data_IF_657305376368
#
_entry.id   IF_657305376368
#
_cell.length_a   1.000
_cell.length_b   1.000
_cell.length_c   1.000
_cell.angle_alpha   90.00
_cell.angle_beta   90.00
_cell.angle_gamma   90.00
#
_symmetry.space_group_name_H-M   'P 1'
#
loop_
_entity.id
_entity.type
_entity.pdbx_description
1 polymer ?
#
# COMPACT_ATOMS: atom_id res chain seq x y z
N UNK A 1 -13.61 24.96 -49.00
CA UNK A 1 -14.93 25.26 -48.97
C UNK A 1 -16.16 24.62 -49.88
N UNK A 2 -16.32 23.43 -49.17
CA UNK A 2 -17.21 22.56 -50.26
C UNK A 2 -17.69 21.18 -49.23
N UNK A 3 -17.08 20.74 -48.00
CA UNK A 3 -17.53 19.93 -47.67
C UNK A 3 -18.64 19.69 -46.40
N UNK A 4 -18.87 21.25 -46.42
CA UNK A 4 -19.93 21.73 -45.24
C UNK A 4 -21.70 21.71 -45.91
N UNK A 5 -21.73 20.91 -47.46
CA UNK A 5 -23.23 20.68 -47.69
C UNK A 5 -23.48 19.99 -47.57
N UNK A 6 -23.56 18.54 -46.64
CA UNK A 6 -23.91 16.93 -47.01
C UNK A 6 -24.21 16.16 -45.99
N UNK A 7 -24.94 17.27 -44.59
CA UNK A 7 -25.53 16.83 -43.86
C UNK A 7 -26.30 17.33 -42.82
N UNK A 8 -27.39 17.82 -43.69
CA UNK A 8 -28.60 18.23 -43.42
C UNK A 8 -29.50 17.57 -43.73
N UNK A 9 -30.20 16.22 -43.01
CA UNK A 9 -31.06 15.65 -43.22
C UNK A 9 -31.44 14.93 -42.05
N UNK A 10 -32.75 15.19 -41.56
CA UNK A 10 -33.16 15.19 -40.27
C UNK A 10 -33.66 13.71 -39.48
N UNK A 11 -33.74 12.74 -38.76
CA UNK A 11 -34.08 12.25 -38.07
C UNK A 11 -34.29 12.06 -36.56
N UNK A 12 -35.67 13.03 -35.76
CA UNK A 12 -36.15 12.43 -35.08
C UNK A 12 -35.78 11.48 -33.51
N UNK A 13 -35.95 11.99 -32.81
CA UNK A 13 -35.71 11.43 -31.10
C UNK A 13 -34.60 10.59 -30.67
N UNK A 14 -33.85 11.27 -29.78
CA UNK A 14 -33.89 10.68 -28.06
C UNK A 14 -33.01 12.27 -27.40
N UNK A 15 -33.89 13.09 -26.93
CA UNK A 15 -33.65 14.08 -25.82
C UNK A 15 -33.32 12.69 -24.69
N UNK A 16 -32.15 11.97 -24.37
CA UNK A 16 -32.30 11.12 -23.30
C UNK A 16 -30.14 10.91 -23.20
N UNK A 17 -29.23 11.54 -23.99
CA UNK A 17 -28.30 11.17 -23.81
C UNK A 17 -27.39 12.11 -23.62
N UNK A 18 -27.57 13.39 -22.83
CA UNK A 18 -26.42 14.14 -22.82
C UNK A 18 -26.76 14.83 -21.37
N UNK A 19 -26.60 13.95 -20.02
CA UNK A 19 -26.32 14.49 -19.05
C UNK A 19 -24.72 13.74 -19.00
N UNK A 20 -24.16 15.25 -18.47
CA UNK A 20 -22.27 14.41 -17.45
C UNK A 20 -22.46 13.95 -16.84
N UNK A 21 -21.51 13.04 -17.08
CA UNK A 21 -20.93 11.24 -16.31
C UNK A 21 -20.93 11.74 -14.81
N UNK A 22 -21.19 13.07 -14.37
CA UNK A 22 -21.29 12.78 -12.77
C UNK A 22 -21.97 12.43 -11.90
N UNK A 23 -23.32 12.17 -12.32
CA UNK A 23 -24.51 11.38 -12.21
C UNK A 23 -24.59 10.16 -11.98
N UNK A 24 -23.15 8.88 -11.98
CA UNK A 24 -23.95 7.79 -11.70
C UNK A 24 -24.01 7.54 -10.48
N UNK A 25 -24.84 8.23 -9.90
CA UNK A 25 -25.30 8.07 -8.49
C UNK A 25 -25.80 6.35 -8.72
N UNK A 26 -24.72 5.04 -9.06
CA UNK A 26 -26.36 3.86 -8.89
C UNK A 26 -25.15 3.32 -7.87
N UNK A 27 -24.30 3.79 -7.46
CA UNK A 27 -23.55 2.58 -5.98
C UNK A 27 -25.12 2.87 -5.22
N UNK A 28 -25.46 1.76 -5.40
CA UNK A 28 -26.18 1.37 -4.11
C UNK A 28 -24.98 1.70 -3.46
N UNK A 29 -25.15 2.02 -1.62
CA UNK A 29 -24.92 2.01 -0.63
C UNK A 29 -24.69 0.93 -0.24
N UNK A 30 -23.58 -0.10 -0.73
CA UNK A 30 -23.25 -1.12 0.03
C UNK A 30 -23.11 -0.47 1.74
N UNK A 31 -23.44 -0.74 2.25
CA UNK A 31 -23.90 -0.62 3.94
C UNK A 31 -22.59 -1.82 4.31
N UNK A 32 -21.54 -1.20 4.15
CA UNK A 32 -20.34 -2.34 4.14
C UNK A 32 -20.36 -2.82 5.39
N UNK A 33 -20.43 -3.92 6.29
CA UNK A 33 -20.59 -4.20 7.58
C UNK A 33 -19.39 -3.85 8.30
N UNK A 34 -19.07 -3.55 9.77
CA UNK A 34 -18.09 -3.41 10.14
C UNK A 34 -17.07 -4.02 10.37
N UNK A 35 -16.92 -5.55 9.76
CA UNK A 35 -16.56 -6.91 9.84
C UNK A 35 -15.70 -6.35 8.27
N UNK A 36 -16.54 -6.32 7.34
CA UNK A 36 -15.89 -6.27 5.84
C UNK A 36 -14.76 -4.80 5.91
N UNK A 37 -15.33 -4.04 6.79
CA UNK A 37 -14.39 -2.60 6.80
C UNK A 37 -13.13 -2.78 7.25
N UNK A 38 -13.54 -3.47 8.10
CA UNK A 38 -12.63 -3.69 9.38
C UNK A 38 -11.35 -4.68 8.54
N UNK A 39 -11.66 -5.47 7.89
CA UNK A 39 -10.78 -6.62 6.78
C UNK A 39 -10.39 -5.98 5.70
N UNK A 40 -10.82 -5.14 5.25
CA UNK A 40 -10.10 -4.28 4.26
C UNK A 40 -9.29 -2.93 4.51
N UNK A 41 -9.23 -2.54 6.23
CA UNK A 41 -8.75 -2.04 6.25
C UNK A 41 -7.17 -2.99 6.80
N UNK A 42 -7.14 -4.31 7.30
CA UNK A 42 -5.93 -5.15 7.98
C UNK A 42 -5.48 -5.24 6.56
N UNK A 43 -6.02 -5.72 5.36
CA UNK A 43 -5.50 -5.91 3.98
C UNK A 43 -4.49 -4.59 3.37
N UNK A 44 -5.27 -3.61 4.00
CA UNK A 44 -4.24 -2.32 3.16
C UNK A 44 -3.02 -1.76 4.43
N UNK A 45 -3.58 -2.15 6.11
CA UNK A 45 -2.76 -1.76 6.78
C UNK A 45 -1.46 -2.98 6.73
N UNK A 46 -1.59 -4.61 6.48
CA UNK A 46 -0.81 -5.20 5.76
C UNK A 46 0.30 -5.12 4.89
N UNK A 47 -0.69 -4.42 3.42
CA UNK A 47 0.26 -4.07 2.10
C UNK A 47 1.29 -3.03 2.69
N UNK A 48 0.88 -1.71 3.07
CA UNK A 48 1.52 -1.10 3.83
C UNK A 48 2.81 -1.52 4.60
N UNK A 49 2.41 -2.46 5.80
CA UNK A 49 4.05 -2.86 6.18
C UNK A 49 4.54 -3.70 5.84
N UNK A 50 4.07 -4.37 4.21
CA UNK A 50 4.96 -5.13 3.48
C UNK A 50 5.89 -4.51 2.96
N UNK A 51 5.17 -3.21 2.59
CA UNK A 51 6.31 -2.01 2.07
C UNK A 51 7.52 -1.65 2.63
N UNK A 52 6.54 -1.09 3.83
CA UNK A 52 7.50 -0.62 4.85
C UNK A 52 9.06 -1.06 5.03
N UNK A 53 8.54 -2.96 5.26
CA UNK A 53 9.29 -4.06 5.46
C UNK A 53 10.92 -4.06 4.47
N UNK A 54 10.42 -4.06 3.14
CA UNK A 54 10.98 -3.83 1.91
C UNK A 54 11.92 -2.53 1.46
N UNK A 55 11.27 -1.67 1.96
CA UNK A 55 11.82 -0.06 2.08
C UNK A 55 12.87 -0.12 2.98
N UNK A 56 13.02 -0.93 4.21
CA UNK A 56 13.80 -0.92 5.14
C UNK A 56 14.97 -1.93 4.57
N UNK A 57 14.94 -3.06 4.68
CA UNK A 57 15.53 -3.88 4.08
C UNK A 57 16.54 -3.42 2.77
N UNK A 58 16.14 -2.38 2.07
CA UNK A 58 16.92 -1.36 0.89
C UNK A 58 17.63 -0.21 1.71
N UNK A 59 17.00 0.19 2.67
CA UNK A 59 18.18 0.96 3.61
C UNK A 59 19.32 0.14 4.22
N UNK A 60 18.59 -0.87 5.17
CA UNK A 60 19.47 -1.31 5.67
C UNK A 60 20.68 -2.11 4.67
N UNK A 61 20.47 -2.47 3.60
CA UNK A 61 21.36 -3.06 2.94
C UNK A 61 22.48 -2.01 2.05
N UNK A 62 21.70 -0.30 2.06
CA UNK A 62 22.72 0.74 2.19
C UNK A 62 23.61 0.71 3.73
N UNK A 63 23.84 0.12 4.43
CA UNK A 63 24.11 0.61 5.88
C UNK A 63 23.56 1.92 6.75
N UNK A 64 22.26 1.79 6.36
CA UNK A 64 21.45 2.91 7.17
C UNK A 64 20.72 1.84 8.62
N UNK A 65 21.82 1.83 9.59
CA UNK A 65 21.65 1.10 10.98
C UNK A 65 20.39 1.24 11.35
N UNK A 66 19.78 2.33 11.59
CA UNK A 66 18.28 2.81 11.70
C UNK A 66 17.38 1.97 11.22
N UNK A 67 17.73 1.76 9.67
CA UNK A 67 16.52 0.82 8.81
C UNK A 67 16.80 -1.03 9.49
N UNK A 68 18.12 -1.17 9.57
CA UNK A 68 18.45 -2.89 10.10
C UNK A 68 17.79 -3.03 11.24
N UNK A 69 17.68 -1.91 12.30
CA UNK A 69 16.80 -2.19 13.17
C UNK A 69 15.79 -2.45 13.27
N UNK A 70 14.96 -1.26 12.26
CA UNK A 70 13.60 -1.56 11.74
C UNK A 70 13.12 -2.81 11.38
N UNK A 71 13.84 -3.31 10.36
CA UNK A 71 13.75 -4.32 9.62
C UNK A 71 13.99 -5.92 10.88
N UNK A 72 14.63 -5.40 11.78
CA UNK A 72 14.68 -6.99 12.75
C UNK A 72 13.87 -6.96 13.55
N UNK A 73 13.34 -5.49 13.91
CA UNK A 73 11.78 -5.77 14.50
C UNK A 73 10.75 -5.80 13.78
N UNK A 74 10.67 -5.70 12.63
CA UNK A 74 9.42 -6.30 11.17
C UNK A 74 9.75 -7.92 11.23
N UNK A 75 11.11 -8.11 11.43
CA UNK A 75 11.16 -9.65 11.67
C UNK A 75 11.03 -10.59 12.98
N UNK A 76 10.95 -10.08 13.73
CA UNK A 76 10.68 -10.40 15.36
C UNK A 76 9.38 -10.52 15.44
N UNK A 77 8.45 -9.18 14.83
CA UNK A 77 6.89 -9.21 15.10
C UNK A 77 6.34 -9.95 13.90
N UNK A 78 6.74 -10.48 12.87
CA UNK A 78 6.30 -10.91 12.17
C UNK A 78 5.18 -9.95 11.11
N UNK A 79 5.62 -8.45 11.51
CA UNK A 79 5.34 -6.98 10.75
C UNK A 79 5.23 -7.31 9.03
N UNK A 80 4.42 -7.46 8.61
CA UNK A 80 4.72 -7.35 7.03
C UNK A 80 5.45 -8.63 6.04
N UNK A 81 4.77 -9.88 6.79
CA UNK A 81 5.74 -10.62 6.64
C UNK A 81 5.63 -11.81 7.53
N UNK A 82 6.53 -12.99 7.37
CA UNK A 82 6.13 -13.63 8.61
C UNK A 82 7.40 -13.41 9.62
N UNK A 83 6.96 -13.94 10.48
CA UNK A 83 8.33 -14.25 12.13
C UNK A 83 9.57 -14.68 11.20
N UNK A 84 10.41 -14.14 11.57
CA UNK A 84 11.77 -14.64 11.32
C UNK A 84 13.11 -14.23 11.91
N UNK A 85 12.79 -15.04 13.45
CA UNK A 85 13.66 -14.66 14.57
C UNK A 85 15.38 -15.00 14.51
N UNK A 86 15.90 -15.61 13.39
CA UNK A 86 17.02 -15.58 13.00
C UNK A 86 17.48 -14.72 12.09
N UNK A 87 16.73 -14.11 11.43
CA UNK A 87 17.05 -12.89 10.22
C UNK A 87 16.99 -11.71 11.33
N UNK A 88 16.27 -11.46 12.18
CA UNK A 88 16.08 -10.63 13.24
C UNK A 88 17.29 -10.16 13.64
N UNK A 89 17.84 -11.53 14.74
CA UNK A 89 19.04 -11.65 15.52
C UNK A 89 20.19 -10.88 14.34
N UNK A 90 20.71 -11.72 13.29
CA UNK A 90 21.85 -11.23 12.41
C UNK A 90 21.62 -9.36 12.46
N UNK A 91 20.32 -8.64 11.91
CA UNK A 91 20.20 -7.45 11.65
C UNK A 91 20.54 -6.90 13.15
N UNK A 92 19.83 -6.98 14.16
CA UNK A 92 20.41 -6.60 15.41
C UNK A 92 21.95 -6.98 16.05
N UNK A 93 22.39 -7.64 15.17
CA UNK A 93 23.95 -8.05 15.85
C UNK A 93 24.85 -6.79 14.78
N UNK A 94 24.34 -6.81 13.09
CA UNK A 94 24.58 -5.40 12.62
C UNK A 94 24.80 -4.06 13.12
N UNK A 95 23.19 -4.13 14.11
CA UNK A 95 23.38 -2.51 14.73
C UNK A 95 24.13 -2.77 15.77
N UNK A 96 24.39 -3.61 16.68
CA UNK A 96 24.69 -3.47 17.57
C UNK A 96 26.49 -3.50 17.46
N UNK A 97 27.01 -4.28 16.04
CA UNK A 97 28.74 -3.89 15.95
C UNK A 97 28.57 -2.34 15.34
N UNK A 98 27.79 -1.83 15.06
CA UNK A 98 28.05 -0.40 14.74
C UNK A 98 27.61 0.58 15.78
N UNK A 99 27.71 0.03 17.15
CA UNK A 99 28.03 0.70 18.49
C UNK A 99 26.79 0.99 18.87
N UNK A 100 25.36 1.01 17.91
CA UNK A 100 24.07 0.89 18.44
C UNK A 100 23.55 0.22 19.54
N UNK A 101 23.58 1.02 20.97
CA UNK A 101 22.60 0.31 22.05
C UNK A 101 21.57 -0.83 21.59
N UNK A 102 21.01 0.05 20.71
CA UNK A 102 19.68 -1.05 20.41
C UNK A 102 19.61 -2.18 20.09
N UNK A 103 20.48 -2.09 19.25
CA UNK A 103 20.68 -3.43 18.70
C UNK A 103 21.78 -4.57 19.12
N UNK A 104 22.40 -4.05 20.42
CA UNK A 104 22.44 -5.06 21.50
C UNK A 104 21.42 -5.62 22.33
N UNK A 105 20.33 -4.53 22.99
CA UNK A 105 19.37 -4.96 23.25
C UNK A 105 18.54 -6.21 22.60
N UNK A 106 18.40 -5.98 21.88
CA UNK A 106 17.74 -6.83 20.90
C UNK A 106 18.20 -8.17 20.89
N UNK A 107 19.92 -8.17 21.31
CA UNK A 107 19.89 -9.91 20.82
C UNK A 107 19.97 -10.62 22.71
N UNK A 108 19.70 -9.56 23.38
CA UNK A 108 19.23 -10.18 24.86
C UNK A 108 18.23 -10.87 25.33
#
# INVERSE_FOLDING_TARGET
MKKVLMMLGAVLVTAAITLPSSAQGTTGRVERTQAELAMEKAETDFAKLKETREEAKTKCAAREYQACYELAEFERKGLGGPQDLPAAAKNYKKVCDAKDGRGCAGLA
#
